data_IF_716705626901
#
_entry.id   IF_716705626901
#
_cell.length_a   1.000
_cell.length_b   1.000
_cell.length_c   1.000
_cell.angle_alpha   90.00
_cell.angle_beta   90.00
_cell.angle_gamma   90.00
#
_symmetry.space_group_name_H-M   'P 1'
#
loop_
_entity.id
_entity.type
_entity.pdbx_description
1 polymer ?
#
# COMPACT_ATOMS: atom_id res chain seq x y z
N UNK A 1 -1.52 -11.32 10.38
CA UNK A 1 -2.96 -11.21 9.77
C UNK A 1 -3.87 -12.01 10.07
N UNK A 2 -3.55 -13.12 9.47
CA UNK A 2 -4.18 -14.54 9.19
C UNK A 2 -4.22 -15.37 10.50
N UNK A 3 -3.08 -15.46 11.11
CA UNK A 3 -3.28 -16.45 12.35
C UNK A 3 -4.21 -15.61 13.31
N UNK A 4 -4.30 -13.93 13.44
CA UNK A 4 -5.97 -13.53 13.84
C UNK A 4 -7.04 -13.76 13.19
N UNK A 5 -7.21 -14.19 12.38
CA UNK A 5 -8.35 -14.61 11.83
C UNK A 5 -8.46 -15.76 12.14
N UNK A 6 -7.81 -16.91 12.02
CA UNK A 6 -7.82 -18.43 12.08
C UNK A 6 -8.91 -18.25 13.74
N UNK A 7 -8.42 -17.22 14.81
CA UNK A 7 -8.61 -17.56 16.29
C UNK A 7 -10.07 -16.39 15.74
N UNK A 8 -10.24 -15.48 15.83
CA UNK A 8 -11.22 -14.70 15.72
C UNK A 8 -12.22 -15.02 15.01
N UNK A 9 -12.72 -15.84 14.12
CA UNK A 9 -13.56 -16.41 13.11
C UNK A 9 -13.53 -17.89 13.37
N UNK A 10 -12.68 -18.29 13.96
CA UNK A 10 -12.78 -19.97 14.46
C UNK A 10 -12.72 -20.95 13.64
N UNK A 11 -11.65 -20.41 12.37
CA UNK A 11 -11.54 -21.13 11.29
C UNK A 11 -11.32 -22.41 11.23
N UNK A 12 -10.82 -22.94 12.97
CA UNK A 12 -10.29 -24.26 12.85
C UNK A 12 -11.40 -25.39 12.70
N UNK A 13 -13.03 -24.67 13.02
CA UNK A 13 -14.19 -25.47 13.13
C UNK A 13 -14.84 -25.49 11.58
N UNK A 14 -14.36 -24.66 10.74
CA UNK A 14 -14.32 -24.64 9.58
C UNK A 14 -13.53 -25.56 8.33
N UNK A 15 -12.58 -25.16 8.29
CA UNK A 15 -11.38 -25.81 7.84
C UNK A 15 -10.41 -27.08 8.35
N UNK A 16 -10.39 -28.01 7.00
CA UNK A 16 -9.24 -29.03 7.74
C UNK A 16 -8.07 -28.27 8.40
N UNK A 17 -7.17 -28.97 8.96
CA UNK A 17 -5.81 -28.52 9.45
C UNK A 17 -4.51 -28.66 8.40
N UNK A 18 -5.20 -29.14 7.03
CA UNK A 18 -4.21 -29.06 5.68
C UNK A 18 -4.54 -27.86 4.91
N UNK A 19 -6.12 -27.44 5.38
CA UNK A 19 -6.11 -25.36 4.51
C UNK A 19 -6.19 -25.06 5.77
N UNK A 20 -5.78 -25.02 7.12
CA UNK A 20 -4.98 -24.20 7.99
C UNK A 20 -3.34 -23.84 7.61
N UNK A 21 -3.08 -24.64 7.33
CA UNK A 21 -1.59 -24.95 7.15
C UNK A 21 -1.34 -24.43 5.42
N UNK A 22 -2.04 -24.55 4.52
CA UNK A 22 -2.27 -24.04 3.27
C UNK A 22 -2.28 -22.02 3.51
N UNK A 23 -3.45 -21.94 4.30
CA UNK A 23 -3.52 -20.07 4.83
C UNK A 23 -2.26 -19.85 5.21
N UNK A 24 -1.46 -20.26 6.07
CA UNK A 24 -0.48 -19.58 6.92
C UNK A 24 0.64 -20.11 5.84
N UNK A 25 1.09 -20.72 5.54
CA UNK A 25 2.60 -21.12 4.70
C UNK A 25 2.23 -19.99 3.46
N UNK A 26 0.87 -20.28 3.15
CA UNK A 26 0.60 -18.97 1.58
C UNK A 26 0.85 -17.60 2.06
N UNK A 27 0.36 -17.27 3.11
CA UNK A 27 0.81 -16.09 3.87
C UNK A 27 1.64 -15.60 4.00
N UNK A 28 2.97 -16.29 4.40
CA UNK A 28 4.14 -15.93 4.44
C UNK A 28 4.98 -15.89 3.30
N UNK A 29 4.49 -16.70 2.40
CA UNK A 29 5.37 -16.71 1.11
C UNK A 29 4.89 -16.14 -0.29
N UNK A 30 3.71 -15.21 0.23
CA UNK A 30 3.49 -14.65 -1.36
C UNK A 30 3.41 -13.58 -1.58
N UNK A 31 4.65 -12.76 -1.26
CA UNK A 31 5.21 -11.69 -1.60
C UNK A 31 6.54 -11.89 -1.91
N UNK A 32 7.50 -13.46 -2.04
CA UNK A 32 8.59 -13.51 -1.77
C UNK A 32 9.51 -13.42 -3.06
N UNK A 33 10.93 -12.67 -2.42
CA UNK A 33 11.34 -11.63 -4.21
C UNK A 33 10.78 -10.71 -4.84
N UNK A 34 9.81 -10.26 -4.13
CA UNK A 34 9.12 -8.62 -4.79
C UNK A 34 9.92 -7.84 -5.20
N UNK A 35 10.33 -7.70 -6.45
CA UNK A 35 11.69 -6.89 -6.95
C UNK A 35 11.04 -5.10 -6.56
N UNK A 36 10.23 -4.43 -5.88
CA UNK A 36 9.78 -3.38 -5.72
C UNK A 36 8.92 -2.28 -6.97
N UNK A 37 8.51 -3.64 -7.69
CA UNK A 37 8.13 -3.00 -8.75
C UNK A 37 6.84 -3.84 -9.45
N UNK A 38 5.46 -3.44 -9.50
CA UNK A 38 4.51 -4.51 -9.45
C UNK A 38 4.54 -4.50 -11.21
N UNK A 39 3.29 -5.53 -10.96
CA UNK A 39 3.61 -6.24 -12.76
C UNK A 39 3.26 -5.45 -14.12
N UNK A 40 2.65 -4.70 -13.48
CA UNK A 40 2.15 -3.33 -14.59
C UNK A 40 3.67 -3.18 -15.11
N UNK A 41 4.85 -2.24 -14.29
CA UNK A 41 5.95 -2.67 -14.79
C UNK A 41 6.68 -3.49 -15.43
N UNK A 42 6.66 -4.37 -14.83
CA UNK A 42 6.86 -5.62 -15.47
C UNK A 42 6.98 -5.92 -16.98
N UNK A 43 5.86 -5.55 -17.19
CA UNK A 43 4.93 -6.06 -18.58
C UNK A 43 5.04 -4.99 -19.55
N UNK A 44 5.34 -3.34 -18.95
CA UNK A 44 5.23 -2.54 -19.80
C UNK A 44 6.74 -2.40 -20.12
N UNK A 45 8.22 -2.62 -19.27
CA UNK A 45 9.35 -2.54 -19.15
C UNK A 45 9.90 -4.12 -19.71
N UNK A 46 8.79 -5.13 -20.52
CA UNK A 46 9.08 -6.53 -20.75
C UNK A 46 10.34 -6.53 -19.86
N UNK A 47 10.32 -7.10 -18.68
CA UNK A 47 11.70 -7.51 -17.89
C UNK A 47 11.50 -8.95 -18.54
N UNK A 48 12.68 -9.61 -17.61
CA UNK A 48 12.38 -11.23 -17.74
C UNK A 48 11.41 -11.55 -17.20
N UNK A 49 10.80 -11.52 -15.66
CA UNK A 49 9.96 -12.05 -15.30
C UNK A 49 8.82 -11.81 -15.91
N UNK A 50 8.17 -10.80 -16.71
CA UNK A 50 6.88 -10.76 -17.69
C UNK A 50 7.35 -11.75 -18.94
N UNK A 51 8.50 -11.70 -19.33
CA UNK A 51 8.92 -12.34 -20.35
C UNK A 51 8.69 -13.90 -20.15
N UNK A 52 9.18 -14.72 -19.09
CA UNK A 52 9.18 -15.75 -18.35
C UNK A 52 7.69 -16.34 -18.52
N UNK A 53 6.84 -15.35 -17.91
CA UNK A 53 5.63 -16.14 -17.72
C UNK A 53 4.29 -15.80 -18.35
N UNK A 54 4.61 -14.74 -19.50
CA UNK A 54 4.21 -14.31 -20.65
C UNK A 54 2.93 -13.33 -20.25
N UNK A 55 3.37 -12.54 -19.62
CA UNK A 55 2.47 -10.98 -19.11
C UNK A 55 1.46 -11.79 -17.71
N UNK A 56 1.08 -13.07 -17.79
CA UNK A 56 0.27 -13.62 -16.64
C UNK A 56 0.72 -13.52 -15.32
N UNK A 57 -0.19 -12.99 -14.91
CA UNK A 57 0.61 -12.60 -13.26
C UNK A 57 2.01 -12.80 -12.76
N UNK A 58 3.05 -12.29 -13.76
CA UNK A 58 4.29 -12.67 -13.59
C UNK A 58 5.07 -12.48 -11.81
N UNK A 59 4.49 -12.00 -11.24
CA UNK A 59 5.23 -11.54 -9.47
C UNK A 59 4.49 -12.35 -8.91
N UNK A 60 3.39 -12.79 -8.92
CA UNK A 60 2.83 -14.17 -7.99
C UNK A 60 3.34 -15.28 -8.87
N UNK A 61 3.42 -15.41 -10.02
CA UNK A 61 3.97 -16.77 -10.00
C UNK A 61 5.27 -16.81 -9.62
N UNK A 62 6.45 -16.17 -9.99
CA UNK A 62 7.46 -15.32 -9.37
C UNK A 62 7.39 -15.93 -7.57
N UNK A 63 6.51 -15.59 -7.19
CA UNK A 63 6.62 -15.71 -5.70
C UNK A 63 6.47 -17.20 -5.59
N UNK A 64 5.52 -17.47 -5.97
CA UNK A 64 4.98 -19.34 -5.92
C UNK A 64 6.18 -20.38 -6.06
N UNK A 65 6.97 -19.65 -7.22
CA UNK A 65 8.02 -20.49 -7.69
C UNK A 65 9.72 -20.35 -6.71
N UNK A 66 9.26 -19.72 -6.21
CA UNK A 66 10.47 -19.26 -5.06
C UNK A 66 10.25 -20.11 -4.00
N UNK A 67 8.88 -19.54 -3.86
CA UNK A 67 8.46 -20.83 -2.82
C UNK A 67 9.05 -22.20 -2.50
N UNK A 68 8.61 -22.89 -3.50
CA UNK A 68 8.70 -24.15 -3.57
C UNK A 68 10.15 -24.32 -4.43
N UNK A 69 11.41 -23.46 -4.80
CA UNK A 69 12.16 -23.38 -4.32
C UNK A 69 12.79 -23.78 -3.20
N UNK A 70 12.68 -23.15 -2.09
CA UNK A 70 13.03 -23.10 -0.94
C UNK A 70 12.50 -24.75 -0.15
N UNK A 71 11.43 -25.16 -0.96
CA UNK A 71 10.46 -25.82 0.30
C UNK A 71 11.58 -27.13 -0.89
N UNK A 72 11.71 -26.81 -1.84
CA UNK A 72 12.38 -28.37 -2.57
C UNK A 72 14.13 -28.60 -1.66
N UNK A 73 14.77 -27.64 -0.70
CA UNK A 73 16.18 -27.80 -0.09
C UNK A 73 15.70 -28.59 0.91
N UNK A 74 16.18 -30.15 1.33
CA UNK A 74 15.76 -30.56 1.77
C UNK A 74 15.72 -29.85 3.59
N UNK A 75 16.59 -29.37 3.95
CA UNK A 75 17.08 -28.56 5.51
C UNK A 75 15.85 -27.81 5.22
N UNK A 76 15.57 -27.03 4.06
CA UNK A 76 14.25 -26.30 4.40
C UNK A 76 12.45 -26.62 4.04
N UNK A 77 12.82 -27.91 3.40
CA UNK A 77 11.72 -28.73 3.64
C UNK A 77 10.42 -29.14 4.59
N UNK A 78 9.98 -28.29 5.28
CA UNK A 78 8.95 -28.23 6.45
C UNK A 78 7.43 -29.83 5.85
N UNK A 79 7.20 -29.96 5.00
CA UNK A 79 6.67 -31.09 4.01
C UNK A 79 7.06 -32.00 3.87
N UNK A 80 8.43 -32.47 4.35
CA UNK A 80 9.45 -33.79 4.28
C UNK A 80 9.11 -34.70 4.33
N UNK A 81 8.25 -34.71 5.23
CA UNK A 81 6.86 -36.02 6.17
C UNK A 81 5.48 -36.32 5.84
N UNK A 82 5.38 -35.33 4.69
CA UNK A 82 3.66 -35.79 4.09
C UNK A 82 3.69 -36.35 3.27
N UNK A 83 3.15 -37.26 3.00
CA UNK A 83 2.16 -38.18 1.95
C UNK A 83 2.28 -37.66 0.62
N UNK A 84 3.09 -37.76 -0.29
CA UNK A 84 2.87 -37.21 -1.65
C UNK A 84 1.39 -36.75 -2.08
N UNK A 85 0.68 -37.36 -1.66
CA UNK A 85 -0.65 -36.94 -2.07
C UNK A 85 -1.45 -36.11 -1.21
N UNK A 86 -1.08 -35.72 -0.08
CA UNK A 86 -0.97 -34.35 0.99
C UNK A 86 -0.23 -33.62 0.47
N UNK A 87 0.80 -33.56 -0.26
CA UNK A 87 1.89 -32.36 -0.36
C UNK A 87 1.26 -31.88 -1.98
N UNK A 88 0.78 -32.81 -3.02
CA UNK A 88 0.44 -32.25 -4.17
C UNK A 88 -0.92 -31.57 -3.57
N UNK A 89 -2.22 -32.14 -2.60
CA UNK A 89 -2.92 -31.03 -2.09
C UNK A 89 -2.37 -29.78 -1.57
N UNK A 90 -1.43 -29.19 -1.02
CA UNK A 90 -0.85 -28.53 -0.28
C UNK A 90 -0.40 -27.77 -1.07
N UNK A 91 0.54 -28.26 -2.04
CA UNK A 91 0.83 -27.42 -3.09
C UNK A 91 0.04 -26.78 -3.77
N UNK A 92 -1.16 -27.69 -4.60
CA UNK A 92 -1.69 -26.95 -5.71
C UNK A 92 -2.92 -25.94 -4.63
N UNK A 93 -3.18 -26.23 -3.30
CA UNK A 93 -3.64 -25.24 -2.32
C UNK A 93 -3.08 -23.51 -2.49
N UNK A 94 -1.87 -23.21 -2.13
CA UNK A 94 -0.87 -22.71 -1.75
C UNK A 94 -0.74 -21.64 -3.35
N UNK A 95 -0.72 -22.57 -4.53
CA UNK A 95 -0.45 -22.09 -5.73
C UNK A 95 -1.94 -21.21 -5.82
N UNK A 96 -2.72 -21.71 -5.88
CA UNK A 96 -4.04 -20.44 -5.89
C UNK A 96 -4.09 -19.35 -4.98
N UNK A 97 -3.72 -19.55 -3.73
CA UNK A 97 -4.19 -18.71 -2.85
C UNK A 97 -2.80 -17.84 -3.14
N UNK A 98 -1.36 -18.11 -3.52
CA UNK A 98 -0.70 -17.16 -3.64
C UNK A 98 -0.85 -16.36 -5.08
N UNK A 99 -1.08 -16.77 -6.62
CA UNK A 99 -1.87 -16.28 -7.78
C UNK A 99 -3.00 -15.33 -7.29
N UNK A 100 -3.97 -15.52 -6.05
CA UNK A 100 -5.44 -15.20 -6.17
C UNK A 100 -4.99 -13.36 -5.56
N UNK A 101 -3.38 -13.28 -4.83
CA UNK A 101 -3.27 -11.82 -4.23
C UNK A 101 -3.17 -11.09 -5.30
N UNK A 102 -3.09 -11.47 -6.84
CA UNK A 102 -2.95 -10.27 -7.73
C UNK A 102 -4.14 -9.48 -7.95
N UNK A 103 -3.71 -7.95 -7.24
CA UNK A 103 -4.84 -7.12 -7.66
C UNK A 103 -5.62 -7.09 -8.33
N UNK A 104 -5.15 -7.30 -9.98
CA UNK A 104 -6.36 -7.09 -11.17
C UNK A 104 -7.46 -8.39 -11.39
N UNK A 105 -6.68 -9.31 -10.23
CA UNK A 105 -8.03 -10.78 -10.50
C UNK A 105 -8.63 -10.14 -9.17
N UNK A 106 -9.01 -8.87 -8.09
CA UNK A 106 -9.83 -8.53 -7.34
C UNK A 106 -11.67 -8.13 -7.48
N UNK A 107 -11.63 -7.95 -8.45
CA UNK A 107 -13.01 -7.75 -9.06
C UNK A 107 -13.47 -9.65 -9.63
N UNK A 108 -12.67 -10.13 -10.49
CA UNK A 108 -13.26 -11.37 -10.75
C UNK A 108 -13.22 -12.24 -9.94
N UNK A 109 -12.20 -11.98 -8.53
CA UNK A 109 -12.95 -13.40 -7.56
C UNK A 109 -13.51 -12.41 -6.61
N UNK A 110 -13.68 -11.50 -6.42
CA UNK A 110 -15.34 -10.81 -5.63
C UNK A 110 -16.57 -11.39 -5.66
N UNK A 111 -16.66 -10.93 -7.36
CA UNK A 111 -17.65 -11.45 -7.94
C UNK A 111 -18.19 -12.53 -7.99
N UNK A 112 -17.29 -13.59 -8.08
CA UNK A 112 -17.37 -15.29 -7.61
C UNK A 112 -17.83 -15.18 -6.54
N UNK A 113 -17.26 -15.28 -5.20
CA UNK A 113 -17.17 -14.98 -3.90
C UNK A 113 -18.89 -14.58 -3.65
N UNK A 114 -19.15 -13.61 -3.98
CA UNK A 114 -19.98 -12.88 -4.14
C UNK A 114 -21.60 -13.58 -4.60
N UNK A 115 -21.16 -14.25 -5.59
CA UNK A 115 -22.36 -15.13 -6.32
C UNK A 115 -22.38 -16.26 -5.19
N UNK A 116 -21.27 -16.98 -4.55
CA UNK A 116 -21.19 -17.99 -3.82
C UNK A 116 -21.79 -17.80 -2.49
N UNK A 117 -22.16 -16.91 -2.23
CA UNK A 117 -22.48 -15.93 -0.88
C UNK A 117 -23.53 -15.81 -0.79
N UNK A 118 -24.89 -16.42 -1.77
CA UNK A 118 -26.15 -16.14 -1.98
C UNK A 118 -27.19 -17.55 -1.44
N UNK A 119 -25.69 -18.73 -1.57
CA UNK A 119 -26.24 -19.56 -0.44
C UNK A 119 -24.73 -20.48 -0.60
N UNK A 120 -24.20 -19.79 0.63
CA UNK A 120 -22.99 -20.31 0.96
C UNK A 120 -22.72 -21.65 1.17
N UNK A 121 -21.62 -22.44 0.94
CA UNK A 121 -21.75 -24.02 1.74
C UNK A 121 -20.26 -24.55 2.19
N UNK A 122 -20.00 -24.74 3.52
CA UNK A 122 -18.61 -25.18 4.10
C UNK A 122 -18.25 -26.55 3.70
N UNK A 123 -19.55 -27.45 2.93
CA UNK A 123 -19.16 -28.53 2.17
C UNK A 123 -18.90 -28.88 0.83
N UNK A 124 -19.27 -27.69 0.08
CA UNK A 124 -18.42 -27.15 -1.11
C UNK A 124 -17.01 -27.13 -1.60
N UNK A 125 -16.49 -27.62 -2.16
CA UNK A 125 -14.90 -27.24 -2.09
C UNK A 125 -14.67 -26.30 -3.11
N UNK A 126 -15.63 -25.74 -4.03
CA UNK A 126 -15.07 -24.66 -4.65
C UNK A 126 -15.40 -23.50 -3.76
N UNK A 127 -16.57 -23.15 -3.06
CA UNK A 127 -17.11 -22.25 -2.02
C UNK A 127 -15.96 -22.33 -1.17
N UNK A 128 -15.20 -23.16 -0.22
CA UNK A 128 -14.38 -23.08 0.54
C UNK A 128 -12.88 -22.48 -0.26
N UNK A 129 -12.85 -22.59 -1.52
CA UNK A 129 -11.27 -22.42 -2.11
C UNK A 129 -11.69 -20.93 -2.13
N UNK A 130 -13.06 -20.34 -3.09
CA UNK A 130 -12.99 -19.19 -2.67
C UNK A 130 -12.75 -18.00 -1.39
N UNK A 131 -13.72 -18.59 -0.55
CA UNK A 131 -13.35 -18.43 0.85
C UNK A 131 -11.81 -18.12 1.23
N UNK A 132 -11.20 -19.23 1.06
CA UNK A 132 -9.33 -19.05 1.05
C UNK A 132 -8.49 -18.01 0.72
N UNK A 133 -9.10 -17.70 -0.74
CA UNK A 133 -8.84 -16.87 -1.82
C UNK A 133 -9.21 -15.39 -1.00
N UNK A 134 -10.23 -14.96 -0.44
CA UNK A 134 -10.70 -14.14 -0.01
C UNK A 134 -9.94 -13.74 1.92
N UNK A 135 -10.13 -14.75 2.00
CA UNK A 135 -9.02 -14.49 3.60
C UNK A 135 -7.39 -14.53 3.47
N UNK A 136 -7.15 -15.26 2.60
CA UNK A 136 -5.65 -14.32 1.94
C UNK A 136 -5.64 -12.90 1.36
N UNK A 137 -6.61 -12.80 0.80
CA UNK A 137 -6.64 -11.41 -0.02
C UNK A 137 -6.92 -10.26 1.50
N UNK A 138 -8.14 -10.45 1.79
CA UNK A 138 -8.12 -9.81 3.57
C UNK A 138 -6.52 -9.48 3.69
N UNK A 139 -6.05 -10.65 4.48
CA UNK A 139 -4.97 -10.48 4.97
C UNK A 139 -3.77 -9.91 4.94
N UNK A 140 -3.57 -9.47 3.34
CA UNK A 140 -2.63 -9.39 2.18
C UNK A 140 -2.59 -7.76 2.47
N UNK A 141 -3.88 -6.73 2.52
CA UNK A 141 -4.19 -5.80 1.77
C UNK A 141 -4.66 -5.50 3.37
N UNK A 142 -4.43 -5.96 4.48
CA UNK A 142 -5.10 -5.81 6.16
C UNK A 142 -4.64 -4.44 6.92
N UNK A 143 -3.62 -3.36 6.45
CA UNK A 143 -3.20 -2.75 6.84
C UNK A 143 -3.58 -1.19 8.06
N UNK A 144 -5.00 -0.94 7.00
CA UNK A 144 -5.68 -0.36 7.69
C UNK A 144 -7.01 -0.84 8.56
N UNK A 145 -6.81 -2.19 8.77
CA UNK A 145 -7.84 -2.51 9.64
C UNK A 145 -6.68 -2.64 11.13
N UNK A 146 -5.65 -2.15 11.23
CA UNK A 146 -4.58 -2.40 12.62
C UNK A 146 -5.21 -1.17 13.26
N UNK A 147 -4.83 -0.89 14.37
CA UNK A 147 -4.68 0.45 14.96
C UNK A 147 -4.05 1.75 13.94
N UNK A 148 -4.24 2.87 14.18
CA UNK A 148 -3.99 3.92 13.29
C UNK A 148 -2.39 4.01 13.51
N UNK A 149 -2.15 4.21 14.62
CA UNK A 149 -0.39 3.69 15.08
C UNK A 149 0.27 3.02 14.01
N UNK A 150 -0.03 2.04 14.04
CA UNK A 150 0.46 0.78 13.46
C UNK A 150 0.50 0.70 11.76
N UNK A 151 -1.38 1.33 11.40
CA UNK A 151 -1.20 1.30 10.21
C UNK A 151 -0.25 2.89 9.28
N UNK A 152 -0.92 3.82 9.85
CA UNK A 152 0.09 4.82 9.36
C UNK A 152 1.34 4.89 8.62
N UNK A 153 2.59 4.23 9.58
CA UNK A 153 4.04 4.07 8.54
C UNK A 153 3.83 3.36 7.39
N UNK A 154 2.71 1.97 7.10
CA UNK A 154 3.16 1.42 6.24
C UNK A 154 2.50 2.27 5.05
N UNK A 155 1.64 2.87 5.00
CA UNK A 155 1.01 4.00 4.06
C UNK A 155 2.53 5.26 3.32
N UNK A 156 3.25 5.53 4.64
CA UNK A 156 4.39 6.01 3.97
C UNK A 156 5.71 4.96 3.18
N UNK A 157 5.43 4.11 3.81
CA UNK A 157 6.64 2.76 2.63
C UNK A 157 5.39 2.25 1.24
N UNK A 158 4.54 2.36 1.52
CA UNK A 158 3.83 1.86 0.33
C UNK A 158 4.11 3.03 -1.28
N UNK A 159 4.13 4.27 -0.44
CA UNK A 159 4.11 5.41 -1.64
C UNK A 159 5.59 5.95 -1.65
N UNK A 160 6.53 5.54 -0.79
CA UNK A 160 7.73 5.27 -1.48
C UNK A 160 8.10 4.03 -2.36
N UNK A 161 7.67 3.22 -2.43
CA UNK A 161 7.32 2.35 -3.43
C UNK A 161 7.11 2.74 -4.62
N UNK A 162 6.11 3.13 -4.47
CA UNK A 162 4.94 3.14 -5.44
C UNK A 162 5.38 4.92 -6.36
N UNK A 163 6.03 5.19 -5.48
CA UNK A 163 6.84 6.82 -6.46
C UNK A 163 8.16 6.33 -6.92
N UNK A 164 9.17 5.19 -6.33
CA UNK A 164 10.25 4.60 -6.80
C UNK A 164 9.67 4.00 -7.97
N UNK A 165 8.64 3.06 -8.53
CA UNK A 165 8.46 2.70 -9.66
C UNK A 165 8.02 3.84 -10.45
N UNK A 166 6.90 5.18 -10.13
CA UNK A 166 6.58 5.69 -11.01
C UNK A 166 7.65 6.70 -11.85
N UNK A 167 8.44 7.20 -10.64
CA UNK A 167 9.48 8.31 -11.09
C UNK A 167 10.85 7.36 -12.06
N UNK A 168 10.39 5.79 -11.70
CA UNK A 168 11.77 5.29 -12.89
C UNK A 168 10.82 5.04 -14.33
N UNK A 169 9.51 4.31 -13.87
CA UNK A 169 8.72 5.14 -15.29
C UNK A 169 8.59 5.81 -15.88
N UNK A 170 8.88 7.15 -15.43
CA UNK A 170 8.62 8.47 -16.05
C UNK A 170 10.04 8.78 -16.65
N UNK A 171 11.16 8.36 -16.13
CA UNK A 171 12.56 8.66 -16.61
C UNK A 171 12.86 7.40 -17.98
N UNK A 172 11.74 6.22 -17.92
CA UNK A 172 12.41 5.07 -19.00
C UNK A 172 11.40 5.15 -20.34
N UNK A 173 10.39 5.99 -19.97
CA UNK A 173 9.21 6.74 -21.12
C UNK A 173 8.75 6.02 -21.23
N UNK A 174 7.74 4.95 -19.97
CA UNK A 174 6.45 3.69 -19.52
C UNK A 174 5.37 4.96 -18.92
N UNK A 175 4.48 4.07 -19.71
CA UNK A 175 2.86 4.66 -18.97
C UNK A 175 3.18 4.96 -17.56
N UNK A 176 2.62 5.99 -16.99
CA UNK A 176 2.70 6.15 -15.62
C UNK A 176 1.07 6.08 -14.63
N UNK A 177 0.79 5.41 -13.90
CA UNK A 177 -0.32 5.35 -12.98
C UNK A 177 -0.66 6.55 -12.51
N UNK A 178 -1.90 6.85 -12.62
CA UNK A 178 -2.37 8.36 -11.61
C UNK A 178 -2.44 8.29 -10.53
N UNK A 179 -2.61 7.17 -9.76
CA UNK A 179 -2.60 6.64 -8.29
C UNK A 179 -0.67 6.38 -7.88
N UNK A 180 -0.11 6.35 -8.45
CA UNK A 180 1.32 6.15 -8.49
C UNK A 180 1.97 7.61 -8.58
N UNK A 181 1.62 8.45 -9.26
CA UNK A 181 2.26 9.60 -9.61
C UNK A 181 2.58 10.69 -7.89
N UNK A 182 3.48 10.47 -8.06
CA UNK A 182 4.47 11.61 -6.74
C UNK A 182 3.21 12.94 -6.70
N UNK A 183 3.54 13.45 -8.08
CA UNK A 183 2.42 14.60 -8.25
C UNK A 183 1.76 15.09 -8.28
N UNK A 184 0.60 13.80 -8.32
CA UNK A 184 -0.82 13.66 -7.81
C UNK A 184 -0.97 13.38 -6.26
N UNK A 185 -0.63 12.56 -6.16
CA UNK A 185 -1.19 11.93 -4.96
C UNK A 185 -0.79 12.23 -3.34
N UNK A 186 -1.55 12.54 -2.56
CA UNK A 186 -1.26 12.44 -0.96
C UNK A 186 -1.55 11.40 -0.76
N UNK A 187 -1.46 11.31 0.68
CA UNK A 187 -1.29 9.74 2.05
C UNK A 187 -3.23 10.15 2.10
N UNK A 188 -3.95 10.90 2.11
CA UNK A 188 -5.50 10.59 2.04
C UNK A 188 -5.96 10.31 1.19
N UNK A 189 -5.40 10.86 -0.17
CA UNK A 189 -6.04 10.24 -1.50
C UNK A 189 -5.83 8.87 -1.94
N UNK A 190 -4.35 8.14 -1.70
CA UNK A 190 -4.58 7.00 -1.87
C UNK A 190 -5.43 6.18 -0.70
N UNK A 191 -5.63 6.31 0.48
CA UNK A 191 -6.05 5.11 1.39
C UNK A 191 -7.72 5.59 0.98
N UNK A 192 -8.41 6.66 0.90
CA UNK A 192 -9.96 7.19 0.99
C UNK A 192 -10.31 6.05 0.24
N UNK A 193 -9.87 6.48 -1.39
CA UNK A 193 -10.81 5.40 -2.51
C UNK A 193 -10.26 3.70 -2.15
N UNK A 194 -9.31 3.23 -1.92
CA UNK A 194 -8.76 2.29 -1.55
C UNK A 194 -9.75 1.06 -0.23
N UNK A 195 -10.09 2.32 0.64
CA UNK A 195 -10.52 1.70 1.90
C UNK A 195 -12.23 1.50 1.38
N UNK A 196 -12.85 2.61 1.00
CA UNK A 196 -14.00 2.74 1.00
C UNK A 196 -14.05 1.66 -0.80
N UNK A 197 -13.88 1.52 -1.38
CA UNK A 197 -14.39 0.85 -2.20
C UNK A 197 -13.49 -0.56 -3.01
N UNK A 198 -12.34 -0.91 -2.07
CA UNK A 198 -12.06 -2.18 -1.61
C UNK A 198 -11.87 -3.04 -0.53
N UNK A 199 -11.54 -1.99 0.49
CA UNK A 199 -11.21 -2.82 1.58
C UNK A 199 -12.88 -2.87 2.28
N UNK A 200 -13.40 -2.14 2.55
CA UNK A 200 -15.00 -2.53 3.32
C UNK A 200 -15.55 -2.98 2.28
N UNK A 201 -16.12 -3.24 1.27
CA UNK A 201 -16.82 -3.96 0.40
C UNK A 201 -16.41 -5.73 0.67
N UNK A 202 -15.04 -5.89 0.71
CA UNK A 202 -14.40 -7.51 1.16
C UNK A 202 -15.01 -7.98 2.21
N UNK A 203 -14.40 -6.60 3.38
CA UNK A 203 -14.80 -7.60 4.61
C UNK A 203 -16.15 -7.36 5.40
N UNK A 204 -17.15 -6.45 4.69
CA UNK A 204 -18.45 -6.42 4.44
C UNK A 204 -19.24 -7.95 4.17
N UNK A 205 -18.37 -8.19 3.03
CA UNK A 205 -18.72 -9.79 2.54
C UNK A 205 -18.51 -10.99 3.51
N UNK A 206 -17.60 -10.68 3.58
CA UNK A 206 -16.59 -11.17 4.85
C UNK A 206 -17.53 -11.74 6.49
N UNK A 207 -17.71 -10.59 6.19
CA UNK A 207 -18.33 -10.47 8.23
C UNK A 207 -20.12 -10.97 7.67
N UNK A 208 -20.55 -11.24 6.30
CA UNK A 208 -22.41 -12.23 6.00
C UNK A 208 -21.76 -13.31 6.90
N UNK A 209 -20.02 -14.48 6.94
CA UNK A 209 -19.96 -15.78 7.73
C UNK A 209 -19.41 -15.33 8.35
N UNK A 210 -19.06 -14.26 8.70
CA UNK A 210 -18.45 -14.17 10.50
C UNK A 210 -18.67 -12.74 11.16
N UNK A 211 -19.84 -12.76 11.65
CA UNK A 211 -20.28 -11.36 12.33
C UNK A 211 -19.33 -10.30 13.08
N UNK A 212 -18.17 -11.41 13.81
CA UNK A 212 -17.34 -10.81 14.76
C UNK A 212 -16.50 -10.07 13.81
N UNK A 213 -16.21 -9.89 12.35
CA UNK A 213 -15.59 -9.31 11.80
C UNK A 213 -15.99 -7.67 11.76
N UNK A 214 -16.91 -7.37 12.15
CA UNK A 214 -17.55 -5.96 11.44
C UNK A 214 -16.88 -5.18 12.82
N UNK A 215 -17.29 -5.74 13.82
CA UNK A 215 -16.59 -4.90 15.49
C UNK A 215 -15.02 -4.63 15.21
N UNK A 216 -14.76 -5.97 15.16
CA UNK A 216 -13.04 -5.86 15.18
C UNK A 216 -12.60 -5.01 14.19
N UNK A 217 -12.91 -5.63 13.10
CA UNK A 217 -12.01 -5.46 11.46
C UNK A 217 -13.05 -4.25 10.42
N UNK A 218 -14.08 -4.16 10.26
CA UNK A 218 -14.80 -3.53 9.86
C UNK A 218 -15.08 -1.47 10.45
N UNK A 219 -14.83 -1.94 11.73
CA UNK A 219 -14.96 -0.48 12.89
C UNK A 219 -13.64 0.18 12.17
N UNK A 220 -12.55 -0.20 12.61
CA UNK A 220 -11.22 0.23 12.53
C UNK A 220 -11.35 1.15 10.94
N UNK A 221 -11.91 0.10 10.10
CA UNK A 221 -11.35 0.74 8.74
C UNK A 221 -12.26 2.25 8.75
N UNK A 222 -14.00 2.07 9.12
CA UNK A 222 -14.84 3.35 9.23
C UNK A 222 -14.19 3.93 9.75
N UNK A 223 -13.19 4.35 10.82
CA UNK A 223 -12.79 5.17 11.35
C UNK A 223 -11.25 5.75 10.99
N UNK A 224 -11.02 4.60 10.30
CA UNK A 224 -9.51 5.06 9.10
C UNK A 224 -10.29 6.01 7.92
N UNK A 225 -10.97 5.83 7.36
CA UNK A 225 -11.80 6.36 6.46
C UNK A 225 -12.31 7.63 6.47
N UNK A 226 -12.94 7.47 7.54
CA UNK A 226 -13.44 9.38 8.10
C UNK A 226 -12.38 10.47 8.32
N UNK A 227 -11.64 9.54 9.04
CA UNK A 227 -9.54 10.21 9.65
C UNK A 227 -9.16 10.69 8.14
N UNK A 228 -9.05 9.99 7.09
CA UNK A 228 -8.25 10.13 6.07
C UNK A 228 -9.54 11.53 5.49
N UNK A 229 -10.80 10.95 5.02
CA UNK A 229 -11.25 12.36 4.53
C UNK A 229 -11.67 13.74 5.12
N UNK A 230 -11.11 13.71 6.78
CA UNK A 230 -11.04 15.03 7.36
C UNK A 230 -9.36 15.75 6.32
N UNK A 231 -8.63 14.69 7.13
CA UNK A 231 -7.21 15.15 6.05
C UNK A 231 -7.39 15.82 4.95
N UNK A 232 -8.03 14.79 4.08
CA UNK A 232 -8.04 15.53 2.64
C UNK A 232 -8.80 16.40 2.87
N UNK A 233 -9.56 17.28 3.74
CA UNK A 233 -10.20 18.43 3.48
C UNK A 233 -9.36 19.71 4.37
N UNK A 234 -8.50 19.17 5.20
CA UNK A 234 -7.22 19.87 5.79
C UNK A 234 -6.33 20.36 4.72
N UNK A 235 -6.17 19.65 3.96
CA UNK A 235 -4.94 19.39 2.96
C UNK A 235 -5.37 20.00 1.46
N UNK A 236 -6.64 20.15 1.32
CA UNK A 236 -7.26 21.12 0.32
C UNK A 236 -7.33 22.55 1.06
N UNK A 237 -7.87 22.69 1.92
CA UNK A 237 -7.91 24.27 2.80
C UNK A 237 -6.01 24.62 2.41
N UNK A 238 -5.05 23.80 2.77
CA UNK A 238 -4.26 24.35 3.13
C UNK A 238 -3.37 24.75 1.58
N UNK A 239 -3.75 24.03 0.43
CA UNK A 239 -3.52 24.00 -0.78
C UNK A 239 -4.32 25.52 -1.72
N UNK A 240 -5.28 25.90 -1.22
CA UNK A 240 -5.94 26.85 -1.27
C UNK A 240 -5.74 28.06 -0.89
N UNK A 241 -5.24 27.95 0.35
CA UNK A 241 -4.87 29.01 1.16
C UNK A 241 -3.45 29.37 0.79
N UNK A 242 -2.78 28.23 0.36
CA UNK A 242 -1.13 28.79 -0.45
C UNK A 242 -1.31 29.20 -1.99
N UNK A 243 -2.03 29.28 -2.80
CA UNK A 243 -2.53 29.19 -4.16
C UNK A 243 -2.80 30.86 -3.52
N UNK A 244 -4.33 31.26 -2.66
CA UNK A 244 -3.96 32.50 -2.30
C UNK A 244 -3.09 33.22 -2.06
N UNK A 245 -2.07 33.41 -1.19
CA UNK A 245 -0.87 33.74 -0.43
C UNK A 245 0.28 33.87 -1.96
N UNK A 246 0.13 33.06 -2.86
CA UNK A 246 0.91 33.13 -4.35
C UNK A 246 0.82 33.45 -5.24
N UNK A 247 -0.49 34.43 -5.34
CA UNK A 247 -1.37 34.95 -6.52
C UNK A 247 -1.36 36.70 -5.23
N UNK A 248 -1.37 36.69 -3.93
CA UNK A 248 -1.32 37.93 -3.83
C UNK A 248 0.46 38.22 -3.76
N UNK A 249 1.42 37.59 -3.89
CA UNK A 249 2.71 38.49 -4.07
C UNK A 249 3.15 38.20 -5.49
N UNK A 250 2.65 37.92 -6.37
CA UNK A 250 2.69 37.39 -7.78
C UNK A 250 1.96 38.99 -8.27
N UNK A 251 0.90 39.25 -7.82
CA UNK A 251 0.37 40.80 -7.99
C UNK A 251 0.63 41.73 -7.25
N UNK A 252 1.79 41.49 -6.56
CA UNK A 252 2.69 42.43 -5.86
C UNK A 252 3.73 42.85 -6.44
N UNK A 253 4.35 42.13 -7.12
CA UNK A 253 5.46 42.24 -8.54
C UNK A 253 5.46 43.05 -9.41
N UNK A 254 3.73 42.75 -9.62
CA UNK A 254 3.75 43.24 -11.09
C UNK A 254 3.36 44.91 -10.68
N UNK A 255 2.37 44.92 -9.54
CA UNK A 255 2.78 46.52 -9.02
C UNK A 255 3.70 47.33 -9.12
N UNK A 256 5.15 46.36 -8.65
CA UNK A 256 6.42 47.24 -8.55
C UNK A 256 7.13 47.11 -9.59
N UNK A 257 6.75 46.18 -10.55
CA UNK A 257 7.38 46.96 -12.23
C UNK A 257 6.62 47.36 -12.73
N UNK A 258 5.59 47.95 -12.60
CA UNK A 258 4.79 48.92 -13.33
C UNK A 258 5.74 50.06 -12.47
N UNK A 259 5.59 50.55 -10.65
CA UNK A 259 6.13 51.53 -10.44
C UNK A 259 7.73 51.57 -10.34
N UNK A 260 8.14 50.72 -11.53
CA UNK A 260 9.87 50.86 -11.60
C UNK A 260 10.15 51.74 -12.82
N UNK A 261 8.57 51.16 -14.05
CA UNK A 261 8.96 51.76 -15.43
C UNK A 261 8.90 53.11 -15.21
N UNK A 262 8.04 53.72 -14.14
CA UNK A 262 7.50 55.18 -13.99
C UNK A 262 8.47 56.36 -13.18
N UNK A 263 9.60 55.64 -12.70
CA UNK A 263 10.41 56.59 -12.02
C UNK A 263 12.29 56.36 -12.50
N UNK A 264 11.90 56.21 -14.41
CA UNK A 264 13.00 56.76 -14.98
C UNK A 264 13.24 58.18 -15.46
N UNK A 265 12.62 59.09 -15.00
CA UNK A 265 12.50 60.31 -15.57
C UNK A 265 13.01 61.05 -14.30
N UNK A 266 13.52 60.90 -13.32
CA UNK A 266 14.14 62.51 -12.71
C UNK A 266 15.49 62.04 -12.12
N UNK A 267 16.19 62.75 -12.27
CA UNK A 267 17.77 62.63 -12.04
C UNK A 267 17.83 63.80 -10.23
N UNK A 268 18.49 63.04 -9.34
CA UNK A 268 19.41 63.69 -8.76
C UNK A 268 18.88 64.34 -7.13
N UNK A 269 19.50 63.53 -6.19
CA UNK A 269 20.32 64.40 -5.38
C UNK A 269 20.28 62.96 -4.05
N UNK A 270 21.89 62.98 -3.87
CA UNK A 270 22.43 61.85 -2.46
C UNK A 270 22.01 63.16 -1.62
N UNK A 271 21.10 61.86 -0.37
CA UNK A 271 21.63 62.48 1.08
C UNK A 271 22.10 60.33 1.60
N UNK A 272 22.83 60.38 2.23
CA UNK A 272 23.27 59.75 3.01
C UNK A 272 22.30 59.03 4.40
N UNK A 273 22.05 58.26 4.87
CA UNK A 273 20.55 57.88 6.18
C UNK A 273 21.48 56.32 6.10
N UNK A 274 22.23 56.00 7.76
CA UNK A 274 22.23 55.03 8.75
C UNK A 274 21.55 54.05 8.33
N UNK A 275 22.30 52.73 8.43
CA UNK A 275 21.33 51.71 8.32
C UNK A 275 21.66 51.32 9.87
N UNK A 276 20.53 51.09 10.73
CA UNK A 276 20.03 50.65 12.05
C UNK A 276 19.86 49.09 11.91
N UNK A 277 20.62 47.97 12.01
CA UNK A 277 20.46 47.11 11.98
C UNK A 277 19.51 46.43 13.13
N UNK A 278 18.42 46.09 12.83
CA UNK A 278 17.62 45.01 14.59
C UNK A 278 17.63 43.71 13.98
N UNK A 279 18.67 42.87 14.55
CA UNK A 279 18.70 41.38 14.21
C UNK A 279 17.94 40.84 15.34
N UNK A 280 16.89 40.43 14.78
CA UNK A 280 15.93 39.13 15.63
C UNK A 280 16.77 38.05 15.27
N UNK A 281 16.86 37.95 16.48
CA UNK A 281 17.66 36.16 16.86
C UNK A 281 16.51 35.38 17.21
N UNK A 282 16.49 34.54 15.90
CA UNK A 282 15.66 32.93 16.03
C UNK A 282 16.24 32.18 16.46
N UNK A 283 15.97 31.49 17.58
CA UNK A 283 16.72 30.15 18.13
C UNK A 283 16.23 28.64 17.54
N UNK A 284 17.61 28.61 17.05
CA UNK A 284 17.62 26.75 16.44
C UNK A 284 17.57 26.10 17.33
N UNK A 285 16.60 25.24 17.61
CA UNK A 285 16.47 23.97 18.04
C UNK A 285 17.33 22.94 17.24
N UNK A 286 18.11 23.07 17.05
CA UNK A 286 19.04 21.49 17.30
C UNK A 286 18.62 19.95 16.28
N UNK A 287 18.76 20.59 15.28
CA UNK A 287 18.61 18.90 14.21
C UNK A 287 19.38 18.24 14.19
N UNK A 288 20.53 18.30 15.27
CA UNK A 288 21.60 17.14 15.18
C UNK A 288 21.51 16.13 16.30
N UNK A 289 21.04 15.87 17.06
CA UNK A 289 20.74 15.14 17.84
C UNK A 289 19.61 13.69 17.28
N UNK A 290 19.16 14.39 16.22
CA UNK A 290 18.07 13.30 15.83
C UNK A 290 18.83 12.50 14.40
N UNK A 291 19.69 12.88 13.96
CA UNK A 291 20.02 11.67 12.92
C UNK A 291 21.40 10.91 13.66
N UNK A 292 21.76 11.19 15.33
CA UNK A 292 22.36 10.21 15.89
C UNK A 292 22.05 8.78 16.24
N UNK A 293 20.66 8.68 16.54
CA UNK A 293 19.98 7.81 16.85
C UNK A 293 19.49 6.91 15.87
N UNK A 294 19.67 7.22 14.74
CA UNK A 294 18.94 6.98 13.48
C UNK A 294 20.37 5.66 13.08
N UNK A 295 21.54 6.01 13.30
CA UNK A 295 22.64 5.21 13.08
C UNK A 295 22.57 3.87 13.44
N UNK A 296 22.19 3.62 14.74
CA UNK A 296 22.41 3.06 15.68
C UNK A 296 21.47 1.57 16.03
N UNK A 297 20.22 2.28 15.40
CA UNK A 297 19.14 1.28 15.00
C UNK A 297 19.15 0.09 14.03
N UNK A 298 20.18 0.86 12.76
CA UNK A 298 20.24 -0.10 11.51
C UNK A 298 21.51 -1.17 11.40
N UNK A 299 22.13 -1.20 12.78
CA UNK A 299 23.76 -2.18 13.11
C UNK A 299 23.33 -3.14 13.99
N UNK A 300 21.83 -3.44 14.27
CA UNK A 300 21.93 -4.83 15.34
C UNK A 300 21.00 -6.24 14.44
N UNK A 301 21.30 -5.89 12.99
CA UNK A 301 20.96 -7.39 12.48
C UNK A 301 21.46 -7.16 11.33
N UNK A 302 22.93 -7.46 11.27
CA UNK A 302 23.47 -8.14 10.49
C UNK A 302 24.38 -9.32 11.44
#
# INVERSE_FOLDING_TARGET
MMYSMVWLCGLQEKFSQTDILILMTAAICHDLDHPGYNNTYQINARTELAVRYNDISPLENHHCAVAFQILSEPECNIFSNIPSDGFKQIRQGMITLILATDMARHAEIMDSFKEKMENFDYSNEEHMTLLKMILIKCCDISNEVRPMEVAEPWVDCLLEEYFMQSDREKSEGLPVAPFMDRDKVTKATAQIGFIKFVLIPMFETVTKLFPMVEEIMLQPLWESRDRYEELKRIDDAMKELQKKTDSLTSGATEKSRDRSRDVKNSEGNAVSAEVVSVHTVIPTKDRRKRKRRKSEFWNTFK
#
